data_IF_075353833794
#
_entry.id   IF_075353833794
#
_cell.length_a   1.000
_cell.length_b   1.000
_cell.length_c   1.000
_cell.angle_alpha   90.00
_cell.angle_beta   90.00
_cell.angle_gamma   90.00
#
_symmetry.space_group_name_H-M   'P 1'
#
loop_
_entity.id
_entity.type
_entity.pdbx_description
1 polymer ?
#
# COMPACT_ATOMS: atom_id res chain seq x y z
N UNK A 1 29.99 19.40 6.55
CA UNK A 1 28.49 18.42 7.41
C UNK A 1 29.48 17.76 9.06
N UNK A 2 28.93 18.05 9.49
CA UNK A 2 29.27 17.84 11.26
C UNK A 2 29.32 16.32 11.14
N UNK A 3 30.70 15.67 12.02
CA UNK A 3 30.86 14.24 11.64
C UNK A 3 30.27 14.10 12.93
N UNK A 4 29.35 12.77 12.26
CA UNK A 4 28.45 11.79 13.24
C UNK A 4 29.00 11.07 14.03
N UNK A 5 28.78 11.10 16.01
CA UNK A 5 28.75 10.33 17.04
C UNK A 5 28.20 9.20 17.12
N UNK A 6 28.76 8.23 17.43
CA UNK A 6 28.20 7.16 17.69
C UNK A 6 27.12 7.26 18.55
N UNK A 7 26.08 6.83 19.09
CA UNK A 7 24.79 7.81 19.58
C UNK A 7 23.79 8.61 19.84
N UNK A 8 24.67 9.51 18.49
CA UNK A 8 24.08 10.52 18.37
C UNK A 8 22.68 10.34 17.75
N UNK A 9 21.58 10.90 18.21
CA UNK A 9 20.23 11.24 17.77
C UNK A 9 20.20 11.86 16.30
N UNK A 10 19.51 11.01 15.43
CA UNK A 10 19.43 11.30 13.55
C UNK A 10 18.35 12.31 13.78
N UNK A 11 18.35 13.70 13.26
CA UNK A 11 16.97 14.52 13.02
C UNK A 11 16.92 14.29 11.71
N UNK A 12 15.60 13.51 10.90
CA UNK A 12 14.99 13.81 9.57
C UNK A 12 14.72 14.82 9.25
N UNK A 13 14.71 15.14 7.71
CA UNK A 13 14.11 15.99 6.64
C UNK A 13 13.28 15.11 6.16
N UNK A 14 12.15 16.03 5.45
CA UNK A 14 11.02 15.33 4.63
C UNK A 14 11.36 16.63 3.61
N UNK A 15 11.89 15.28 2.59
CA UNK A 15 11.55 16.02 0.88
C UNK A 15 10.02 15.81 0.88
N UNK A 16 8.88 17.32 0.54
CA UNK A 16 8.20 17.56 0.76
C UNK A 16 7.66 16.86 -0.76
N UNK A 17 8.08 16.93 -1.85
CA UNK A 17 7.60 16.68 -3.17
C UNK A 17 7.45 14.69 -3.50
N UNK A 18 8.26 14.35 -2.80
CA UNK A 18 8.26 12.38 -1.91
C UNK A 18 6.91 11.88 -1.15
N UNK A 19 6.98 13.19 -0.30
CA UNK A 19 5.78 13.13 0.30
C UNK A 19 4.16 13.45 -0.27
N UNK A 20 4.86 14.13 -1.51
CA UNK A 20 3.34 14.40 -2.68
C UNK A 20 2.92 12.91 -2.93
N UNK A 21 4.43 12.85 -3.82
CA UNK A 21 4.26 11.51 -4.35
C UNK A 21 4.17 10.90 -4.13
N UNK A 22 4.07 9.76 -2.57
CA UNK A 22 3.60 9.05 -2.05
C UNK A 22 2.01 8.91 -1.77
N UNK A 23 1.36 10.35 -1.64
CA UNK A 23 0.47 10.61 -1.71
C UNK A 23 -0.62 9.92 -2.81
N UNK A 24 0.03 10.48 -3.95
CA UNK A 24 -0.39 10.44 -5.40
C UNK A 24 -0.21 9.11 -5.80
N UNK A 25 0.37 8.19 -5.53
CA UNK A 25 0.66 6.90 -5.56
C UNK A 25 -0.40 6.32 -4.60
N UNK A 26 -0.59 6.43 -3.26
CA UNK A 26 -1.43 5.44 -2.85
C UNK A 26 -2.90 5.84 -3.19
N UNK A 27 -3.08 7.19 -3.55
CA UNK A 27 -4.65 7.68 -4.07
C UNK A 27 -5.10 6.99 -5.62
N UNK A 28 -3.61 6.69 -6.44
CA UNK A 28 -4.13 5.86 -7.58
C UNK A 28 -4.10 4.39 -7.55
N UNK A 29 -3.26 3.97 -6.45
CA UNK A 29 -3.62 2.50 -6.23
C UNK A 29 -5.29 1.87 -5.66
N UNK A 30 -5.53 3.13 -4.56
CA UNK A 30 -6.67 3.51 -4.30
C UNK A 30 -8.00 3.21 -4.68
N UNK A 31 -7.86 4.28 -5.78
CA UNK A 31 -8.86 4.29 -6.74
C UNK A 31 -9.24 3.38 -7.65
N UNK A 32 -7.92 2.39 -8.13
CA UNK A 32 -8.37 1.49 -9.13
C UNK A 32 -8.50 -0.07 -8.48
N UNK A 33 -7.96 0.00 -7.28
CA UNK A 33 -8.65 -1.05 -6.15
C UNK A 33 -10.45 -0.95 -5.91
N UNK A 34 -10.68 0.63 -5.78
CA UNK A 34 -12.04 0.56 -5.81
C UNK A 34 -12.81 0.56 -6.80
N UNK A 35 -12.27 0.71 -7.98
CA UNK A 35 -12.80 0.30 -9.18
C UNK A 35 -13.17 -1.21 -9.47
N UNK A 36 -11.81 -2.22 -9.26
CA UNK A 36 -11.75 -3.62 -9.37
C UNK A 36 -13.06 -4.06 -8.30
N UNK A 37 -12.84 -3.26 -7.32
CA UNK A 37 -14.23 -3.84 -6.34
C UNK A 37 -15.50 -4.06 -6.14
N UNK A 38 -15.96 -2.77 -7.28
CA UNK A 38 -17.34 -2.96 -7.15
C UNK A 38 -17.72 -3.82 -8.59
N UNK A 39 -16.85 -4.70 -9.27
CA UNK A 39 -16.60 -5.85 -9.97
C UNK A 39 -16.35 -7.11 -9.62
N UNK A 40 -15.55 -7.29 -8.42
CA UNK A 40 -15.15 -8.27 -7.91
C UNK A 40 -16.32 -9.84 -8.01
N UNK A 41 -17.58 -9.16 -7.75
CA UNK A 41 -18.90 -10.51 -8.14
C UNK A 41 -19.28 -10.45 -9.67
N UNK A 42 -19.47 -11.31 -10.39
CA UNK A 42 -19.88 -11.81 -11.45
C UNK A 42 -21.33 -12.27 -11.63
N UNK A 43 -21.80 -11.46 -13.26
CA UNK A 43 -23.59 -11.68 -13.41
C UNK A 43 -24.20 -13.36 -12.63
N UNK A 44 -23.44 -14.51 -12.67
CA UNK A 44 -23.66 -15.82 -12.15
C UNK A 44 -23.56 -15.36 -10.49
N UNK A 45 -23.25 -14.57 -10.01
CA UNK A 45 -22.73 -14.48 -8.12
C UNK A 45 -21.72 -14.90 -7.89
N UNK A 46 -20.78 -15.39 -8.72
CA UNK A 46 -19.19 -15.87 -7.87
C UNK A 46 -18.86 -15.28 -7.91
N UNK A 47 -17.78 -15.26 -7.02
CA UNK A 47 -16.36 -14.04 -7.13
C UNK A 47 -15.54 -14.26 -8.17
N UNK A 48 -15.33 -12.94 -9.04
CA UNK A 48 -14.44 -13.36 -9.92
C UNK A 48 -12.96 -12.78 -9.49
N UNK A 49 -12.19 -14.28 -9.08
CA UNK A 49 -10.69 -14.13 -8.60
C UNK A 49 -9.56 -12.76 -9.63
N UNK A 50 -9.88 -12.90 -10.92
CA UNK A 50 -8.67 -12.22 -12.07
C UNK A 50 -9.07 -10.40 -11.42
N UNK A 51 -10.09 -10.55 -10.87
CA UNK A 51 -10.50 -8.81 -10.21
C UNK A 51 -10.30 -8.87 -8.95
N UNK A 52 -10.36 -9.97 -8.40
CA UNK A 52 -10.08 -9.67 -7.27
C UNK A 52 -8.37 -9.83 -6.72
N UNK A 53 -7.57 -10.09 -7.70
CA UNK A 53 -6.73 -10.22 -7.92
C UNK A 53 -5.57 -8.64 -8.31
N UNK A 54 -6.73 -8.46 -9.31
CA UNK A 54 -6.07 -7.10 -9.46
C UNK A 54 -6.67 -5.60 -8.45
N UNK A 55 -7.36 -5.98 -7.73
CA UNK A 55 -7.70 -5.04 -6.73
C UNK A 55 -6.85 -5.35 -5.52
N UNK A 56 -6.33 -6.65 -5.07
CA UNK A 56 -4.81 -6.78 -4.37
C UNK A 56 -3.93 -6.93 -4.85
N UNK A 57 -3.06 -6.62 -5.98
CA UNK A 57 -2.04 -5.93 -6.79
C UNK A 57 -2.48 -4.02 -6.50
N UNK A 58 -3.47 -3.44 -7.24
CA UNK A 58 -3.55 -2.13 -6.87
C UNK A 58 -3.94 -1.71 -5.87
N UNK A 59 -4.09 -2.22 -4.56
CA UNK A 59 -4.03 -1.57 -3.05
C UNK A 59 -2.86 -2.14 -2.17
N UNK A 60 -2.74 -3.37 -2.17
CA UNK A 60 -1.22 -3.84 -1.39
C UNK A 60 0.13 -3.61 -1.61
N UNK A 61 -0.22 -3.70 -3.27
CA UNK A 61 0.86 -3.43 -4.25
C UNK A 61 1.79 -1.75 -4.42
N UNK A 62 0.61 -1.23 -4.74
CA UNK A 62 0.68 -0.09 -5.24
C UNK A 62 0.43 0.99 -4.09
N UNK A 63 -1.06 0.98 -3.82
CA UNK A 63 -1.68 1.84 -2.53
C UNK A 63 -0.74 1.83 -1.36
N UNK A 64 0.25 0.49 -1.14
CA UNK A 64 0.10 0.82 0.23
C UNK A 64 2.00 0.01 0.19
N UNK A 65 2.08 -0.82 -1.08
CA UNK A 65 3.89 -0.93 -0.58
C UNK A 65 4.58 0.38 -1.68
N UNK A 66 4.33 0.68 -2.62
CA UNK A 66 5.04 1.55 -3.40
C UNK A 66 4.61 2.87 -2.81
N UNK A 67 3.82 3.19 -2.03
CA UNK A 67 3.66 4.21 -1.26
C UNK A 67 4.77 4.20 -0.25
N UNK A 68 4.48 3.34 0.72
CA UNK A 68 5.07 3.31 1.57
C UNK A 68 6.97 3.57 1.66
N UNK A 69 7.62 2.89 0.32
CA UNK A 69 8.81 2.84 0.42
C UNK A 69 9.05 4.25 -0.04
N UNK A 70 8.10 5.04 -1.09
CA UNK A 70 8.37 6.77 -1.68
C UNK A 70 8.32 7.70 -0.98
N UNK A 71 7.77 6.67 0.36
CA UNK A 71 7.89 8.06 1.94
C UNK A 71 8.72 8.13 2.79
N UNK A 72 9.43 6.63 2.14
CA UNK A 72 10.56 6.44 3.14
C UNK A 72 11.79 7.15 2.23
N UNK A 73 11.34 7.17 1.08
CA UNK A 73 12.67 7.89 0.59
C UNK A 73 12.83 9.43 0.48
N UNK A 74 11.44 9.50 1.11
CA UNK A 74 10.66 10.95 1.30
C UNK A 74 11.56 11.84 3.17
N UNK A 75 11.54 10.29 3.28
CA UNK A 75 12.43 10.42 4.64
C UNK A 75 14.56 10.74 4.87
N UNK A 76 14.87 11.49 4.55
CA UNK A 76 16.36 12.00 4.64
C UNK A 76 17.01 12.11 6.17
N UNK A 77 17.95 11.06 6.02
CA UNK A 77 18.56 11.26 7.11
C UNK A 77 20.29 11.97 6.44
N UNK A 78 21.04 12.03 7.81
CA UNK A 78 22.27 12.47 7.57
C UNK A 78 23.63 10.76 7.07
N UNK A 79 22.69 9.48 6.99
CA UNK A 79 23.29 8.42 6.84
C UNK A 79 22.91 8.14 5.21
N UNK A 80 23.61 6.93 4.43
CA UNK A 80 23.42 6.19 3.45
C UNK A 80 22.39 5.37 3.94
N UNK A 81 21.05 5.13 2.95
CA UNK A 81 20.24 4.08 3.48
C UNK A 81 19.99 3.16 2.19
N UNK A 82 19.87 1.79 2.50
CA UNK A 82 19.73 0.71 1.01
C UNK A 82 18.74 0.23 1.61
N UNK A 83 18.45 -0.78 0.81
CA UNK A 83 17.47 -1.79 1.83
C UNK A 83 17.09 -3.40 1.48
N UNK A 84 17.59 -4.19 2.07
CA UNK A 84 17.40 -5.64 2.39
C UNK A 84 16.33 -6.15 1.24
N UNK A 85 16.84 -6.71 0.09
CA UNK A 85 15.71 -6.86 -1.09
C UNK A 85 14.42 -8.42 -0.35
N UNK A 86 15.21 -9.66 0.38
CA UNK A 86 14.76 -10.33 0.78
C UNK A 86 13.88 -9.80 1.37
N UNK A 87 13.47 -9.10 2.38
CA UNK A 87 12.75 -8.12 3.28
C UNK A 87 11.41 -7.31 2.61
N UNK A 88 12.23 -6.57 1.58
CA UNK A 88 11.58 -5.92 1.12
C UNK A 88 10.38 -6.74 -0.30
N UNK A 89 10.93 -7.75 -0.71
CA UNK A 89 9.83 -9.08 -1.67
C UNK A 89 8.90 -9.13 -0.75
N UNK A 90 9.48 -9.60 0.22
CA UNK A 90 8.30 -10.56 1.40
C UNK A 90 7.36 -9.60 2.10
N UNK A 91 7.62 -8.69 2.21
CA UNK A 91 6.59 -7.18 2.83
C UNK A 91 6.06 -6.75 1.48
N UNK A 92 6.31 -6.98 0.01
CA UNK A 92 5.39 -6.98 -0.93
C UNK A 92 4.46 -8.32 -1.14
N UNK A 93 4.44 -8.80 -0.97
CA UNK A 93 3.74 -10.29 -1.35
C UNK A 93 2.94 -10.23 0.06
N UNK A 94 3.14 -9.69 1.24
CA UNK A 94 2.59 -9.50 2.19
C UNK A 94 1.41 -9.04 2.12
N UNK A 95 2.00 -7.46 1.77
CA UNK A 95 0.80 -6.33 1.05
C UNK A 95 -0.44 -7.19 0.63
N UNK A 96 -0.06 -7.34 -0.78
CA UNK A 96 -0.96 -7.98 -2.13
C UNK A 96 -1.57 -8.88 -1.21
N UNK A 97 -0.89 -10.16 -0.53
CA UNK A 97 -1.87 -11.26 0.13
C UNK A 97 -2.81 -10.98 1.04
N UNK A 98 -2.76 -10.08 2.12
CA UNK A 98 -3.11 -10.01 2.81
C UNK A 98 -4.71 -8.94 2.87
N UNK A 99 -4.18 -7.80 1.48
CA UNK A 99 -5.17 -6.90 1.62
C UNK A 99 -6.16 -7.44 -0.03
N UNK A 100 -5.87 -8.36 -0.55
CA UNK A 100 -6.55 -9.43 -1.15
C UNK A 100 -7.69 -10.38 -0.44
N UNK A 101 -6.93 -10.88 0.57
CA UNK A 101 -8.06 -11.86 1.78
C UNK A 101 -8.89 -11.45 2.08
N UNK A 102 -8.69 -9.83 2.58
CA UNK A 102 -9.18 -8.74 3.42
C UNK A 102 -10.52 -7.96 2.28
N UNK A 103 -9.91 -8.11 1.27
CA UNK A 103 -11.26 -7.64 -0.05
C UNK A 103 -11.89 -8.77 -0.06
N UNK A 104 -11.64 -9.98 -0.51
CA UNK A 104 -12.39 -11.32 -0.19
C UNK A 104 -13.03 -11.64 0.57
N UNK A 105 -12.99 -11.30 1.68
CA UNK A 105 -13.78 -11.47 3.07
C UNK A 105 -14.91 -10.63 3.42
N UNK A 106 -14.41 -9.37 2.56
CA UNK A 106 -15.55 -7.88 3.09
C UNK A 106 -16.52 -7.98 1.74
N UNK A 107 -16.22 -8.28 0.48
CA UNK A 107 -17.05 -8.58 -0.59
C UNK A 107 -16.97 -9.56 -1.68
N UNK A 108 -16.23 -10.87 -1.11
CA UNK A 108 -16.38 -11.89 -2.22
C UNK A 108 -17.65 -12.78 -2.35
N UNK A 109 -18.72 -12.64 -1.66
CA UNK A 109 -19.70 -12.93 -1.25
C UNK A 109 -20.35 -11.76 -2.04
N UNK A 110 -21.66 -12.40 -2.89
CA UNK A 110 -22.81 -11.06 -3.20
C UNK A 110 -23.92 -9.72 -2.41
N UNK A 111 -23.55 -10.55 -0.81
CA UNK A 111 -24.20 -9.13 -0.06
C UNK A 111 -23.12 -8.64 1.20
N UNK A 112 -22.94 -7.25 1.48
CA UNK A 112 -21.91 -7.22 2.42
C UNK A 112 -22.06 -7.52 3.79
N UNK A 113 -21.13 -8.63 3.77
CA UNK A 113 -21.42 -9.35 5.85
C UNK A 113 -20.87 -8.13 6.93
N UNK A 114 -22.03 -8.32 7.80
CA UNK A 114 -20.85 -7.29 8.43
C UNK A 114 -19.46 -8.28 9.10
N UNK A 115 -20.26 -9.22 10.03
CA UNK A 115 -18.73 -10.06 10.24
C UNK A 115 -17.50 -10.15 9.01
N UNK A 116 -17.73 -10.27 7.64
CA UNK A 116 -16.89 -10.27 6.70
C UNK A 116 -15.73 -8.98 6.40
N UNK A 117 -16.85 -7.72 6.81
CA UNK A 117 -16.24 -6.49 7.20
C UNK A 117 -15.35 -6.20 8.12
N UNK A 118 -15.33 -7.10 9.57
CA UNK A 118 -15.33 -6.98 10.71
C UNK A 118 -13.68 -7.40 10.92
N UNK A 119 -13.84 -8.77 10.12
CA UNK A 119 -13.09 -9.66 10.20
C UNK A 119 -11.52 -9.01 8.96
N UNK A 120 -12.37 -8.75 7.95
CA UNK A 120 -11.50 -8.09 6.70
C UNK A 120 -10.70 -6.85 6.92
N UNK A 121 -11.00 -5.85 7.93
CA UNK A 121 -10.89 -4.25 8.36
C UNK A 121 -9.71 -4.88 9.78
N UNK A 122 -9.95 -5.47 10.45
CA UNK A 122 -8.67 -6.12 11.12
C UNK A 122 -7.60 -7.05 10.68
N UNK A 123 -7.70 -7.93 9.73
CA UNK A 123 -6.83 -8.44 8.79
C UNK A 123 -6.15 -7.33 7.96
N UNK A 124 -6.76 -6.56 7.39
CA UNK A 124 -5.82 -5.28 6.29
C UNK A 124 -4.98 -4.85 7.27
N UNK A 125 -5.59 -4.13 8.27
CA UNK A 125 -5.24 -3.16 9.14
C UNK A 125 -3.57 -3.49 9.64
N UNK A 126 -4.02 -5.00 10.16
CA UNK A 126 -2.97 -5.84 10.63
C UNK A 126 -1.77 -5.70 9.78
N UNK A 127 -2.05 -6.72 8.05
CA UNK A 127 -1.33 -6.01 7.06
C UNK A 127 -0.55 -5.20 6.69
N UNK A 128 -1.26 -3.80 7.03
CA UNK A 128 -0.90 -2.39 6.86
C UNK A 128 0.30 -2.38 7.78
N UNK A 129 0.07 -2.81 9.26
CA UNK A 129 1.31 -2.70 9.94
C UNK A 129 2.23 -3.89 9.62
N UNK A 130 1.85 -4.91 9.52
CA UNK A 130 2.96 -5.78 9.52
C UNK A 130 4.14 -5.82 8.02
N UNK A 131 3.17 -5.18 6.76
CA UNK A 131 4.18 -4.59 5.72
C UNK A 131 5.39 -3.74 6.37
N UNK A 132 4.50 -2.17 7.10
CA UNK A 132 5.35 -1.03 7.47
C UNK A 132 6.42 -1.28 8.25
N UNK A 133 5.78 -2.43 8.99
CA UNK A 133 7.32 -2.47 9.92
C UNK A 133 8.72 -3.47 9.50
N UNK A 134 7.66 -4.42 8.84
CA UNK A 134 8.99 -5.29 7.76
C UNK A 134 9.54 -4.47 6.83
N UNK A 135 8.69 -3.33 6.03
CA UNK A 135 9.65 -2.29 5.32
C UNK A 135 10.71 -1.63 5.60
N UNK A 136 10.37 -1.25 7.45
CA UNK A 136 11.09 -0.06 8.15
C UNK A 136 12.23 -1.29 8.13
N UNK A 137 12.31 -2.33 8.67
CA UNK A 137 13.25 -3.57 9.06
C UNK A 137 14.20 -3.87 8.15
N UNK A 138 13.22 -3.29 7.07
CA UNK A 138 14.36 -3.96 5.42
C UNK A 138 15.18 -2.42 5.39
N UNK A 139 15.33 -1.36 6.09
CA UNK A 139 16.33 -0.68 6.19
C UNK A 139 17.65 -0.65 6.53
N UNK A 140 19.08 -1.12 5.94
CA UNK A 140 20.22 -0.95 5.99
C UNK A 140 20.61 0.34 5.97
N UNK A 141 21.16 0.57 7.29
CA UNK A 141 22.01 2.08 7.33
C UNK A 141 22.88 2.00 8.99
N UNK A 142 23.66 3.08 8.85
CA UNK A 142 24.66 3.00 9.98
C UNK A 142 23.54 3.78 11.60
N UNK A 143 22.46 3.64 11.62
CA UNK A 143 21.63 4.07 13.21
C UNK A 143 21.04 2.71 12.91
N UNK A 144 20.37 2.34 14.17
CA UNK A 144 19.76 1.79 14.60
C UNK A 144 18.49 2.28 15.21
N UNK A 145 17.22 1.53 14.89
CA UNK A 145 15.94 2.45 15.30
C UNK A 145 15.16 1.67 16.51
N UNK A 146 15.10 2.91 17.52
CA UNK A 146 14.34 2.58 18.80
C UNK A 146 12.85 3.27 18.53
N UNK A 147 12.07 1.86 19.26
CA UNK A 147 10.27 1.95 18.55
C UNK A 147 9.82 2.80 20.27
N UNK A 148 9.09 3.61 20.12
CA UNK A 148 8.09 3.83 21.46
C UNK A 148 6.77 3.39 20.66
N UNK A 149 6.78 2.81 21.66
CA UNK A 149 5.46 1.41 21.71
C UNK A 149 4.07 2.17 22.07
N UNK A 150 3.75 3.43 22.37
CA UNK A 150 2.95 4.79 22.35
C UNK A 150 2.82 4.94 20.77
N UNK A 151 3.09 4.95 20.09
CA UNK A 151 2.96 5.62 18.85
C UNK A 151 2.53 4.59 17.67
N UNK A 152 3.84 3.13 18.68
CA UNK A 152 3.48 2.16 17.42
C UNK A 152 1.40 1.85 17.79
N UNK A 153 1.09 1.83 19.07
CA UNK A 153 0.10 1.72 18.98
C UNK A 153 -1.37 2.70 18.29
N UNK A 154 -1.26 3.95 18.44
CA UNK A 154 -1.40 4.95 17.88
C UNK A 154 -1.72 4.65 16.16
N UNK A 155 -0.16 3.76 15.33
CA UNK A 155 -0.24 3.68 14.04
C UNK A 155 -1.17 2.67 13.56
N UNK A 156 -1.05 1.33 14.66
CA UNK A 156 -1.66 0.16 14.56
C UNK A 156 -3.69 0.68 14.42
N UNK A 157 -3.67 1.57 15.50
CA UNK A 157 -5.21 2.17 15.61
C UNK A 157 -5.31 2.48 14.41
N UNK A 158 -4.76 3.73 13.63
CA UNK A 158 -5.23 4.31 12.56
C UNK A 158 -4.77 3.04 11.37
N UNK A 159 -4.30 2.49 11.70
CA UNK A 159 -4.26 1.72 10.21
C UNK A 159 -5.86 0.76 10.15
N UNK A 160 -5.93 -0.26 11.30
CA UNK A 160 -7.14 -1.08 11.69
C UNK A 160 -8.88 0.34 11.31
N UNK A 161 -8.46 1.55 11.94
CA UNK A 161 -10.08 2.38 11.84
C UNK A 161 -9.69 2.61 10.09
N UNK A 162 -8.17 2.98 9.49
CA UNK A 162 -8.22 3.53 7.98
C UNK A 162 -8.58 1.54 6.95
N UNK A 163 -8.49 0.72 7.57
CA UNK A 163 -8.48 -0.23 6.59
C UNK A 163 -10.09 -0.72 7.00
N UNK A 164 -11.29 -0.47 8.01
CA UNK A 164 -12.22 -0.61 8.22
C UNK A 164 -13.22 0.31 7.51
N UNK A 165 -12.84 2.03 7.44
CA UNK A 165 -13.15 2.74 6.30
C UNK A 165 -13.17 2.62 5.05
N UNK A 166 -12.03 2.13 4.49
CA UNK A 166 -11.49 1.75 3.50
C UNK A 166 -12.78 0.53 2.34
N UNK A 167 -12.61 -0.24 3.32
CA UNK A 167 -13.38 -1.43 2.88
C UNK A 167 -14.92 -1.25 3.10
N UNK A 168 -15.32 -0.64 3.87
CA UNK A 168 -16.90 -0.21 3.76
C UNK A 168 -17.16 0.90 2.68
N UNK A 169 -16.49 2.16 2.24
CA UNK A 169 -16.22 2.58 0.90
C UNK A 169 -16.38 1.56 -0.20
N UNK A 170 -15.36 0.88 0.07
CA UNK A 170 -15.38 -0.27 -1.33
C UNK A 170 -16.24 -0.79 -1.97
N UNK A 171 -17.25 -1.09 -0.51
CA UNK A 171 -19.05 -1.61 -1.23
C UNK A 171 -20.08 -0.95 -1.11
N UNK A 172 -19.94 0.24 -0.06
CA UNK A 172 -21.09 1.11 -0.31
C UNK A 172 -21.35 2.17 -1.14
N UNK A 173 -20.05 2.18 -1.95
CA UNK A 173 -19.97 3.29 -3.16
C UNK A 173 -20.12 3.08 -4.60
N UNK A 174 -21.18 3.50 -4.78
CA UNK A 174 -21.98 3.16 -6.83
C UNK A 174 -21.31 4.26 -8.19
N UNK A 175 -21.27 5.27 -7.52
CA UNK A 175 -20.78 6.68 -8.23
C UNK A 175 -19.43 6.69 -8.48
N UNK A 176 -19.08 6.98 -9.60
CA UNK A 176 -17.39 7.00 -9.26
C UNK A 176 -17.03 8.45 -8.95
N UNK A 177 -17.49 9.36 -8.85
CA UNK A 177 -17.43 10.92 -8.08
C UNK A 177 -16.92 10.49 -6.81
N UNK A 178 -17.76 9.52 -6.00
CA UNK A 178 -17.34 9.19 -4.41
C UNK A 178 -16.33 8.00 -4.60
N UNK A 179 -15.85 7.04 -5.46
CA UNK A 179 -14.71 6.35 -5.41
C UNK A 179 -13.35 7.33 -5.73
N UNK A 180 -13.49 8.32 -6.36
CA UNK A 180 -12.64 9.20 -6.31
C UNK A 180 -12.17 9.96 -4.94
N UNK A 181 -13.61 10.38 -4.62
CA UNK A 181 -12.79 11.15 -3.07
C UNK A 181 -12.70 10.35 -2.12
N UNK A 182 -13.79 8.46 -1.93
CA UNK A 182 -12.62 7.39 -1.33
C UNK A 182 -11.19 7.55 -1.33
N UNK A 183 -10.69 7.50 -2.34
CA UNK A 183 -9.32 7.05 -2.57
C UNK A 183 -8.48 8.04 -2.38
N UNK A 184 -8.66 9.32 -2.02
CA UNK A 184 -8.60 10.47 -1.62
C UNK A 184 -8.67 10.48 0.14
N UNK A 185 -9.70 10.36 0.82
CA UNK A 185 -9.40 9.45 1.91
C UNK A 185 -8.20 8.48 2.29
N UNK A 186 -8.60 7.36 1.66
CA UNK A 186 -7.90 6.28 1.86
C UNK A 186 -6.35 6.66 1.78
N UNK A 187 -5.75 7.11 0.62
CA UNK A 187 -4.69 7.91 0.44
C UNK A 187 -4.32 8.75 1.91
N UNK A 188 -4.97 9.60 2.20
CA UNK A 188 -5.04 10.30 3.73
C UNK A 188 -4.33 9.28 4.69
N UNK A 189 -5.24 8.20 4.60
CA UNK A 189 -5.33 7.44 5.79
C UNK A 189 -3.93 6.43 5.93
N UNK A 190 -3.82 5.91 4.42
CA UNK A 190 -2.73 5.33 4.84
C UNK A 190 -1.13 6.48 4.89
N UNK A 191 -1.12 7.32 4.22
CA UNK A 191 0.22 8.21 4.55
C UNK A 191 0.21 8.52 5.49
N UNK A 192 -0.98 8.55 6.36
CA UNK A 192 -1.12 8.89 7.88
C UNK A 192 -0.46 8.03 8.63
N UNK A 193 -0.94 6.49 8.70
CA UNK A 193 -0.36 5.56 8.97
C UNK A 193 1.23 5.45 8.86
N UNK A 194 1.09 5.72 7.88
CA UNK A 194 3.20 5.98 7.36
C UNK A 194 3.66 6.29 8.20
N UNK A 195 3.41 7.92 8.20
CA UNK A 195 3.72 9.04 8.70
C UNK A 195 3.90 8.85 10.54
N UNK A 196 2.61 8.35 10.85
CA UNK A 196 2.90 8.50 12.30
C UNK A 196 3.59 7.09 13.14
N UNK A 197 4.06 5.82 11.77
CA UNK A 197 4.70 5.10 12.11
C UNK A 197 5.84 4.96 12.47
N UNK A 198 6.01 6.21 11.05
CA UNK A 198 7.91 6.24 11.04
C UNK A 198 8.37 7.54 12.02
N UNK A 199 7.11 8.04 12.64
CA UNK A 199 7.69 8.92 14.19
C UNK A 199 7.24 8.48 14.97
N UNK A 200 7.23 7.12 15.09
CA UNK A 200 7.06 6.11 16.20
C UNK A 200 8.94 5.69 16.53
N UNK A 201 9.38 5.74 15.47
CA UNK A 201 11.26 5.09 15.29
C UNK A 201 12.32 6.45 15.66
N UNK A 202 12.96 6.45 16.80
CA UNK A 202 14.14 7.15 16.39
C UNK A 202 15.79 6.21 15.75
N UNK A 203 16.30 7.52 15.14
CA UNK A 203 17.13 6.74 14.54
C UNK A 203 18.51 7.05 15.16
N UNK A 204 19.23 6.41 15.83
CA UNK A 204 20.64 6.54 16.77
C UNK A 204 21.58 6.29 15.84
N UNK A 205 22.31 7.07 15.52
CA UNK A 205 23.96 7.04 15.23
C UNK A 205 24.65 5.72 15.61
N UNK A 206 25.20 4.64 14.69
CA UNK A 206 25.98 3.59 14.61
C UNK A 206 27.26 2.94 14.22
N UNK A 207 28.40 2.96 14.59
CA UNK A 207 30.02 3.02 14.15
C UNK A 207 29.61 2.34 12.53
N UNK A 208 29.35 1.53 11.77
CA UNK A 208 28.81 0.60 10.77
C UNK A 208 27.47 0.22 10.47
N UNK A 209 26.98 0.55 9.17
CA UNK A 209 26.06 -0.28 8.52
C UNK A 209 26.25 -1.87 8.44
N UNK A 210 25.53 -2.76 8.85
CA UNK A 210 25.74 -4.55 8.65
C UNK A 210 26.32 -4.12 6.75
N UNK A 211 26.88 -4.65 6.52
CA UNK A 211 27.14 -5.10 4.85
C UNK A 211 25.90 -6.32 4.76
N UNK A 212 25.26 -5.94 3.40
CA UNK A 212 24.58 -6.52 3.01
C UNK A 212 24.81 -6.69 1.64
N UNK A 213 25.07 -7.85 1.18
CA UNK A 213 25.09 -8.35 -0.18
C UNK A 213 24.04 -8.31 -0.89
N UNK A 214 22.77 -8.22 -0.41
CA UNK A 214 21.68 -8.06 -1.28
C UNK A 214 21.14 -6.86 -1.22
N UNK A 215 21.55 -6.05 -0.91
CA UNK A 215 21.20 -4.54 -0.71
C UNK A 215 20.41 -3.72 -2.12
N UNK A 216 19.69 -3.42 -2.07
CA UNK A 216 19.15 -1.64 -3.18
C UNK A 216 19.67 -0.45 -2.89
N UNK A 217 20.22 0.31 -3.41
CA UNK A 217 20.48 1.48 -3.16
C UNK A 217 18.82 2.49 -3.41
N UNK A 218 18.88 3.73 -2.19
CA UNK A 218 17.55 4.01 -2.03
C UNK A 218 17.30 4.80 -3.57
N UNK A 219 17.90 5.17 -4.47
CA UNK A 219 17.76 6.47 -5.83
C UNK A 219 17.54 4.69 -6.54
N UNK A 220 18.14 3.73 -6.47
CA UNK A 220 17.51 2.46 -7.83
C UNK A 220 15.75 1.93 -6.81
N UNK A 221 15.84 1.86 -5.43
CA UNK A 221 14.60 1.71 -4.77
C UNK A 221 13.45 2.39 -5.55
N UNK A 222 13.63 3.96 -5.71
CA UNK A 222 13.09 4.62 -5.96
C UNK A 222 12.01 4.95 -7.43
N UNK A 223 13.23 4.76 -8.09
CA UNK A 223 13.00 4.55 -9.51
C UNK A 223 12.38 2.91 -9.76
N UNK A 224 12.56 1.94 -9.27
CA UNK A 224 12.17 0.80 -9.60
C UNK A 224 10.61 0.67 -8.94
N UNK A 225 10.62 0.86 -7.80
CA UNK A 225 9.18 1.44 -7.19
C UNK A 225 8.31 2.56 -7.95
N UNK A 226 8.54 3.25 -8.43
CA UNK A 226 7.87 4.28 -9.10
C UNK A 226 7.67 4.02 -10.87
N UNK A 227 8.15 2.95 -11.15
CA UNK A 227 8.15 2.70 -12.93
C UNK A 227 7.35 1.71 -12.98
N UNK A 228 7.70 0.46 -11.91
CA UNK A 228 6.46 -0.40 -11.60
C UNK A 228 5.48 -0.25 -11.33
N UNK A 229 5.04 0.50 -10.48
CA UNK A 229 3.84 0.93 -10.20
C UNK A 229 3.20 1.84 -11.37
N UNK A 230 3.40 2.62 -12.02
CA UNK A 230 3.19 2.89 -13.19
C UNK A 230 2.61 2.30 -13.64
N UNK A 231 4.00 1.38 -14.35
CA UNK A 231 2.93 0.38 -15.54
C UNK A 231 2.11 -0.69 -15.20
N UNK A 232 1.87 -1.13 -13.69
CA UNK A 232 0.92 -1.74 -13.65
C UNK A 232 -0.51 -1.37 -13.42
N UNK A 233 -0.47 -0.08 -12.65
CA UNK A 233 -1.63 0.40 -12.70
C UNK A 233 -2.31 0.70 -14.44
N UNK A 234 -1.63 0.96 -14.91
CA UNK A 234 -1.75 1.21 -16.46
C UNK A 234 -2.23 0.31 -17.26
N UNK A 235 -1.65 -0.88 -16.37
CA UNK A 235 -1.50 -2.29 -17.28
C UNK A 235 -3.76 -3.27 -16.35
N UNK A 236 -3.43 -2.74 -15.25
CA UNK A 236 -4.75 -3.53 -14.73
C UNK A 236 -5.89 -2.00 -15.25
N UNK A 237 -5.71 -1.18 -15.17
CA UNK A 237 -6.80 0.13 -15.91
C UNK A 237 -7.33 -0.28 -17.05
N UNK A 238 -6.01 -0.58 -18.23
CA UNK A 238 -6.13 -1.18 -19.42
C UNK A 238 -7.05 -2.38 -19.27
N UNK A 239 -6.75 -3.31 -18.62
CA UNK A 239 -7.38 -4.85 -18.71
C UNK A 239 -9.02 -4.59 -18.28
N UNK A 240 -9.00 -3.46 -16.60
CA UNK A 240 -10.43 -3.35 -16.22
C UNK A 240 -11.03 -2.68 -17.49
N UNK A 241 -10.80 -1.34 -18.10
CA UNK A 241 -11.86 -0.74 -19.03
C UNK A 241 -11.86 -1.67 -20.36
N UNK A 242 -10.57 -2.44 -20.76
CA UNK A 242 -10.89 -3.15 -21.96
C UNK A 242 -11.92 -4.36 -22.06
N UNK A 243 -11.86 -4.91 -21.33
CA UNK A 243 -13.01 -5.87 -21.10
C UNK A 243 -14.19 -5.31 -20.77
N UNK A 244 -14.35 -4.07 -21.03
CA UNK A 244 -15.58 -3.37 -20.90
C UNK A 244 -16.43 -2.80 -22.80
N UNK A 245 -14.95 -2.81 -23.54
CA UNK A 245 -15.51 -2.74 -24.72
C UNK A 245 -15.90 -4.03 -25.83
N UNK A 246 -15.26 -5.44 -24.96
CA UNK A 246 -15.74 -6.48 -25.72
C UNK A 246 -17.05 -7.19 -25.55
N UNK A 247 -17.35 -6.71 -23.96
CA UNK A 247 -18.72 -7.32 -23.44
C UNK A 247 -20.04 -6.61 -24.28
N UNK A 248 -20.00 -5.84 -24.94
CA UNK A 248 -21.38 -5.38 -26.06
C UNK A 248 -21.39 -5.90 -26.83
N UNK A 249 -20.11 -6.11 -27.29
CA UNK A 249 -20.06 -6.53 -29.22
C UNK A 249 -20.72 -8.29 -29.18
N UNK A 250 -20.33 -9.12 -28.24
CA UNK A 250 -20.49 -10.59 -27.95
C UNK A 250 -22.07 -10.18 -28.10
N UNK A 251 -22.77 -9.87 -26.56
CA UNK A 251 -24.23 -10.10 -26.43
C UNK A 251 -24.84 -9.49 -27.67
N UNK A 252 -24.53 -8.46 -28.40
CA UNK A 252 -25.47 -7.87 -29.72
C UNK A 252 -24.90 -8.61 -31.22
N UNK A 253 -24.09 -9.87 -31.14
CA UNK A 253 -23.90 -11.26 -31.87
C UNK A 253 -25.09 -12.26 -31.59
N UNK A 254 -25.43 -12.60 -30.23
CA UNK A 254 -26.02 -13.68 -29.59
C UNK A 254 -27.54 -13.18 -29.69
N UNK A 255 -27.75 -12.14 -30.10
CA UNK A 255 -29.09 -11.78 -30.06
C UNK A 255 -29.52 -11.58 -31.56
N UNK A 256 -28.79 -11.39 -32.86
CA UNK A 256 -28.76 -11.65 -34.01
C UNK A 256 -29.05 -12.60 -34.17
N UNK A 257 -28.33 -13.49 -33.95
CA UNK A 257 -28.42 -14.89 -34.29
C UNK A 257 -29.91 -15.81 -33.76
#
# INVERSE_FOLDING_TARGET
MTPLVTGQLLSPEYALGMVALSFVISFAGSLVALICAGRMVGADGKPNLAVVACAAVALGGIGIWSMHFIGMLAYRLPVAISYNMPLTVVSLVAAILISGIALYMAGGRRKFSKSGWLGGSLLAGVGVCVMHYMGMFAMNMRASMDFDLTRVGLSVLIAVTAAGAALWLAFNLRKFTHKVAAAAVMGVAVCTMHYVGMSAASMVCIAAAPTDALAIGGSYMGLTVFGTAGAVLIFIYWVVTGSSLDAPVAARRARAS
#
